data_IF_150599901139
#
_entry.id   IF_150599901139
#
_cell.length_a   1.000
_cell.length_b   1.000
_cell.length_c   1.000
_cell.angle_alpha   90.00
_cell.angle_beta   90.00
_cell.angle_gamma   90.00
#
_symmetry.space_group_name_H-M   'P 1'
#
loop_
_entity.id
_entity.type
_entity.pdbx_description
1 polymer ?
#
# COMPACT_ATOMS: atom_id res chain seq x y z
N UNK A 1 -13.22 11.12 -2.54
CA UNK A 1 -12.06 10.21 -1.99
C UNK A 1 -11.39 9.59 -2.67
N UNK A 2 -10.67 9.97 -3.29
CA UNK A 2 -9.18 9.78 -4.34
C UNK A 2 -8.97 8.14 -4.28
N UNK A 3 -9.05 7.14 -5.37
CA UNK A 3 -8.48 5.84 -5.33
C UNK A 3 -7.10 5.90 -5.97
N UNK A 4 -6.26 5.38 -5.52
CA UNK A 4 -4.88 5.40 -5.46
C UNK A 4 -4.63 3.78 -6.05
N UNK A 5 -4.15 3.67 -7.46
CA UNK A 5 -3.65 2.27 -7.93
C UNK A 5 -2.13 2.33 -7.48
N UNK A 6 -2.29 1.23 -6.46
CA UNK A 6 -0.57 1.07 -5.54
C UNK A 6 0.01 -0.09 -6.24
N UNK A 7 0.75 -0.06 -7.33
CA UNK A 7 1.78 -1.17 -7.18
C UNK A 7 2.98 -1.39 -6.78
N UNK A 8 3.33 -2.51 -6.53
CA UNK A 8 3.99 -3.14 -4.96
C UNK A 8 5.64 -3.65 -5.92
N UNK A 9 6.10 -2.70 -5.65
CA UNK A 9 7.88 -3.27 -6.54
C UNK A 9 8.39 -4.30 -5.86
N UNK A 10 8.59 -4.29 -4.16
CA UNK A 10 9.08 -5.16 -3.88
C UNK A 10 8.48 -5.50 -2.55
N UNK A 11 8.16 -6.91 -1.90
CA UNK A 11 7.75 -7.17 -1.16
C UNK A 11 8.91 -8.41 -0.70
N UNK A 12 8.79 -8.36 0.84
CA UNK A 12 9.20 -8.99 1.66
C UNK A 12 8.80 -10.20 1.40
N UNK A 13 9.73 -11.55 1.66
CA UNK A 13 9.25 -13.03 1.00
C UNK A 13 8.07 -13.50 2.04
N UNK A 14 8.26 -12.82 3.39
CA UNK A 14 7.70 -13.33 4.97
C UNK A 14 5.74 -12.62 4.65
N UNK A 15 5.78 -12.04 3.87
CA UNK A 15 4.31 -10.86 3.68
C UNK A 15 3.97 -11.33 2.17
N UNK A 16 5.13 -11.51 1.45
CA UNK A 16 4.27 -11.92 -0.02
C UNK A 16 3.36 -13.16 -0.53
N UNK A 17 3.50 -13.80 0.61
CA UNK A 17 2.40 -15.06 0.45
C UNK A 17 0.76 -14.12 0.80
N UNK A 18 0.85 -13.35 1.73
CA UNK A 18 -0.56 -12.41 2.31
C UNK A 18 -0.83 -11.60 1.55
N UNK A 19 -0.07 -10.80 0.86
CA UNK A 19 0.24 -10.19 -0.60
C UNK A 19 -0.45 -10.24 -1.46
N UNK A 20 -0.05 -11.71 -1.77
CA UNK A 20 -0.40 -12.46 -3.58
C UNK A 20 -1.92 -12.61 -3.21
N UNK A 21 -2.33 -13.32 -1.70
CA UNK A 21 -3.58 -13.56 -1.99
C UNK A 21 -4.76 -12.31 -2.06
N UNK A 22 -4.15 -11.21 -1.92
CA UNK A 22 -4.59 -10.01 -2.53
C UNK A 22 -4.30 -8.74 -3.17
N UNK A 23 -3.15 -9.81 -4.34
CA UNK A 23 -2.66 -8.88 -5.04
C UNK A 23 -3.55 -8.35 -6.24
N UNK A 24 -4.81 -9.03 -7.09
CA UNK A 24 -5.68 -8.94 -7.64
C UNK A 24 -6.86 -7.63 -6.82
N UNK A 25 -6.40 -7.20 -5.82
CA UNK A 25 -7.75 -6.34 -5.10
C UNK A 25 -7.32 -4.80 -5.33
N UNK A 26 -7.69 -3.92 -5.37
CA UNK A 26 -7.71 -2.56 -5.35
C UNK A 26 -6.94 -2.21 -3.86
N UNK A 27 -6.05 -2.15 -3.46
CA UNK A 27 -4.97 -1.76 -2.66
C UNK A 27 -5.65 -0.35 -2.49
N UNK A 28 -6.07 0.46 -1.06
CA UNK A 28 -6.05 1.81 -0.69
C UNK A 28 -5.45 2.00 0.17
N UNK A 29 -4.73 3.21 -0.15
CA UNK A 29 -4.05 4.24 0.63
C UNK A 29 -5.29 4.35 1.61
N UNK A 30 -5.08 4.23 3.02
CA UNK A 30 -6.30 5.16 4.04
C UNK A 30 -5.44 5.88 4.86
N UNK A 31 -4.02 6.15 4.95
CA UNK A 31 -3.31 7.17 5.78
C UNK A 31 -1.97 7.06 5.67
N UNK A 32 -1.09 7.61 6.55
CA UNK A 32 -0.26 7.74 6.69
C UNK A 32 0.49 7.57 8.51
N UNK A 33 1.58 6.33 8.56
CA UNK A 33 2.12 6.38 9.31
C UNK A 33 3.62 7.30 9.66
N UNK A 34 3.87 7.80 10.40
CA UNK A 34 5.26 8.58 11.41
C UNK A 34 5.91 7.82 11.93
N UNK A 35 7.37 7.20 11.32
CA UNK A 35 8.31 6.62 11.73
C UNK A 35 9.43 7.04 12.18
N UNK A 36 10.28 7.88 11.57
CA UNK A 36 11.16 9.41 12.08
C UNK A 36 10.78 10.60 11.50
N UNK A 37 11.98 11.33 12.28
CA UNK A 37 11.86 12.53 11.57
C UNK A 37 11.78 13.02 9.84
N UNK A 38 10.20 13.58 9.83
CA UNK A 38 9.74 13.79 8.57
C UNK A 38 9.24 12.49 7.85
N UNK A 39 10.13 11.51 8.20
CA UNK A 39 9.04 10.25 7.28
C UNK A 39 8.02 9.68 7.28
N UNK A 40 7.45 10.04 6.62
CA UNK A 40 5.64 9.37 6.41
C UNK A 40 5.55 8.03 5.40
N UNK A 41 5.18 6.98 6.12
CA UNK A 41 5.32 5.72 5.58
C UNK A 41 3.28 5.85 5.41
N UNK A 42 2.87 4.87 4.12
CA UNK A 42 0.98 4.86 3.99
C UNK A 42 0.96 3.63 4.38
N UNK A 43 -0.21 3.81 4.47
CA UNK A 43 -0.99 2.99 5.26
C UNK A 43 -1.55 2.10 4.25
N UNK A 44 -1.69 0.40 3.77
CA UNK A 44 -2.19 0.23 2.52
C UNK A 44 -3.25 -0.29 3.57
N UNK A 45 -4.81 -0.29 3.19
CA UNK A 45 -5.32 -1.21 3.30
C UNK A 45 -5.96 -2.47 2.31
N UNK A 46 -5.76 -3.60 2.60
CA UNK A 46 -6.62 -4.37 1.87
C UNK A 46 -8.08 -4.73 1.70
N UNK A 47 -9.10 -5.44 1.00
CA UNK A 47 -10.00 -5.23 1.10
C UNK A 47 -10.90 -6.27 2.16
N UNK A 48 -9.78 -6.99 2.77
CA UNK A 48 -10.62 -7.87 4.04
C UNK A 48 -10.30 -7.08 5.21
N UNK A 49 -10.13 -5.60 5.05
CA UNK A 49 -9.67 -4.77 6.13
C UNK A 49 -8.35 -4.72 7.07
N UNK A 50 -7.63 -5.41 6.41
CA UNK A 50 -6.01 -5.56 7.10
C UNK A 50 -5.61 -4.89 6.72
N UNK A 51 -4.65 -3.70 7.44
CA UNK A 51 -3.96 -3.06 7.35
C UNK A 51 -2.17 -3.11 7.44
N UNK A 52 -1.37 -2.85 6.47
CA UNK A 52 0.10 -2.87 6.44
C UNK A 52 0.46 -1.99 6.07
N UNK A 53 1.93 -1.24 7.03
CA UNK A 53 2.36 -0.25 6.66
C UNK A 53 3.96 -0.59 5.65
N UNK A 54 3.57 0.50 4.61
CA UNK A 54 4.81 0.07 3.33
C UNK A 54 5.55 1.00 3.47
N UNK A 55 7.00 0.64 2.87
CA UNK A 55 7.64 2.02 2.57
C UNK A 55 7.56 2.36 1.56
N UNK A 56 8.03 3.60 1.07
CA UNK A 56 8.13 4.05 -0.03
C UNK A 56 8.56 3.95 -1.09
N UNK A 57 9.55 3.01 -1.32
CA UNK A 57 10.99 2.47 -1.83
C UNK A 57 10.30 0.80 -1.87
N UNK A 58 9.10 0.20 -1.49
CA UNK A 58 8.86 -0.60 -1.75
C UNK A 58 7.25 -0.46 -2.98
N UNK A 59 7.13 0.37 -2.81
CA UNK A 59 5.74 0.70 -3.74
C UNK A 59 5.87 1.92 -5.10
N UNK A 60 5.32 1.79 -5.89
CA UNK A 60 5.45 2.65 -6.93
C UNK A 60 3.55 2.74 -6.83
N UNK A 61 3.34 4.28 -6.41
CA UNK A 61 2.05 4.82 -6.63
C UNK A 61 1.77 5.32 -7.98
N UNK A 62 0.94 4.69 -8.67
CA UNK A 62 0.21 5.64 -9.91
C UNK A 62 -0.57 5.84 -9.29
N UNK A 63 -1.00 7.59 -9.39
CA UNK A 63 -2.30 8.42 -8.93
C UNK A 63 -2.95 8.13 -10.53
N UNK A 64 -3.76 7.32 -10.05
CA UNK A 64 -5.03 7.36 -11.31
C UNK A 64 -6.24 8.02 -10.92
N UNK A 65 -6.44 9.27 -11.20
CA UNK A 65 -7.64 10.07 -10.90
C UNK A 65 -9.05 8.75 -11.85
N UNK A 66 -9.17 8.13 -11.46
CA UNK A 66 -10.39 7.26 -11.95
C UNK A 66 -11.62 8.92 -11.53
N UNK A 67 -12.66 9.20 -12.38
CA UNK A 67 -13.24 9.73 -12.90
C UNK A 67 -14.40 8.99 -13.05
#
# INVERSE_FOLDING_TARGET
MNRYLINIKFIPKKIKLEIIKNIYCDLQIVGYKKIHNGYKIPIVQFPNKKRIWILNYEIQTQIKNIK
#
